data_IF_594609290098
#
_entry.id   IF_594609290098
#
_cell.length_a   1.000
_cell.length_b   1.000
_cell.length_c   1.000
_cell.angle_alpha   90.00
_cell.angle_beta   90.00
_cell.angle_gamma   90.00
#
_symmetry.space_group_name_H-M   'P 1'
#
loop_
_entity.id
_entity.type
_entity.pdbx_description
1 polymer ?
#
# COMPACT_ATOMS: atom_id res chain seq x y z
N UNK A 1 24.88 -22.63 -7.19
CA UNK A 1 24.24 -22.55 -8.26
C UNK A 1 23.32 -21.60 -7.21
N UNK A 2 22.84 -20.22 -7.55
CA UNK A 2 22.35 -19.32 -6.18
C UNK A 2 21.35 -18.57 -7.16
N UNK A 3 20.35 -19.43 -6.91
CA UNK A 3 18.55 -18.80 -7.18
C UNK A 3 18.62 -17.18 -6.61
N UNK A 4 18.80 -16.29 -7.33
CA UNK A 4 18.29 -15.11 -7.37
C UNK A 4 16.63 -14.79 -7.49
N UNK A 5 15.99 -14.79 -5.85
CA UNK A 5 14.86 -14.03 -6.35
C UNK A 5 14.82 -13.02 -5.54
N UNK A 6 15.04 -11.87 -6.70
CA UNK A 6 14.72 -10.38 -6.68
C UNK A 6 13.29 -10.09 -6.50
N UNK A 7 12.67 -10.02 -4.86
CA UNK A 7 11.85 -9.23 -4.78
C UNK A 7 11.20 -8.26 -4.82
N UNK A 8 10.80 -8.72 -6.31
CA UNK A 8 9.88 -7.26 -6.79
C UNK A 8 8.58 -7.14 -5.91
N UNK A 9 8.93 -5.78 -5.15
CA UNK A 9 7.59 -5.47 -3.99
C UNK A 9 6.79 -4.99 -5.41
N UNK A 10 5.76 -5.66 -6.33
CA UNK A 10 4.74 -5.97 -6.91
C UNK A 10 3.36 -5.03 -5.71
N UNK A 11 3.41 -3.93 -5.60
CA UNK A 11 2.11 -3.54 -4.98
C UNK A 11 1.34 -3.50 -6.05
N UNK A 12 0.80 -4.95 -6.61
CA UNK A 12 -0.40 -4.56 -7.54
C UNK A 12 -1.61 -4.95 -6.47
N UNK A 13 -2.16 -3.35 -6.85
CA UNK A 13 -3.20 -2.87 -5.96
C UNK A 13 -4.41 -3.89 -7.12
N UNK A 14 -4.55 -5.03 -6.43
CA UNK A 14 -6.07 -6.27 -7.62
C UNK A 14 -7.14 -4.96 -7.32
N UNK A 15 -7.04 -4.14 -8.94
CA UNK A 15 -8.11 -4.00 -9.17
C UNK A 15 -8.55 -3.96 -10.38
N UNK A 16 -8.70 -5.63 -10.59
CA UNK A 16 -8.59 -6.33 -11.92
C UNK A 16 -8.91 -7.55 -12.21
N UNK A 17 -10.57 -7.31 -11.71
CA UNK A 17 -11.70 -8.41 -12.20
C UNK A 17 -12.95 -7.90 -13.09
N UNK A 18 -13.15 -6.54 -13.85
CA UNK A 18 -14.25 -6.01 -14.05
C UNK A 18 -14.27 -6.48 -16.27
N UNK A 19 -14.08 -7.46 -16.31
CA UNK A 19 -14.26 -7.48 -17.77
C UNK A 19 -15.52 -7.86 -18.18
N UNK A 20 -16.68 -7.01 -17.67
CA UNK A 20 -18.39 -7.21 -18.37
C UNK A 20 -18.72 -5.96 -19.05
N UNK A 21 -19.08 -6.54 -20.49
CA UNK A 21 -19.77 -5.46 -21.37
C UNK A 21 -20.60 -4.35 -20.94
N UNK A 22 -19.67 -2.92 -20.86
CA UNK A 22 -19.95 -1.88 -21.80
C UNK A 22 -21.10 -0.95 -20.75
N UNK A 23 -19.80 0.33 -20.62
CA UNK A 23 -20.34 1.58 -20.02
C UNK A 23 -19.22 2.26 -20.06
N UNK A 24 -19.28 3.73 -20.81
CA UNK A 24 -18.27 4.44 -21.21
C UNK A 24 -17.24 4.53 -20.30
N UNK A 25 -16.03 3.86 -20.83
CA UNK A 25 -14.21 4.50 -19.90
C UNK A 25 -13.83 5.63 -19.80
N UNK A 26 -14.26 6.21 -18.85
CA UNK A 26 -13.57 7.45 -18.54
C UNK A 26 -12.50 6.66 -18.19
N UNK A 27 -11.29 7.42 -19.27
CA UNK A 27 -9.90 7.01 -18.55
C UNK A 27 -9.58 6.92 -17.26
N UNK A 28 -10.04 5.90 -16.88
CA UNK A 28 -9.32 5.70 -15.09
C UNK A 28 -7.60 4.89 -15.19
N UNK A 29 -6.94 5.34 -16.22
CA UNK A 29 -5.49 5.07 -16.52
C UNK A 29 -4.66 6.05 -15.84
N UNK A 30 -5.38 6.95 -15.25
CA UNK A 30 -4.30 8.42 -14.31
C UNK A 30 -4.18 7.89 -12.98
N UNK A 31 -4.64 6.96 -12.53
CA UNK A 31 -4.85 6.15 -10.99
C UNK A 31 -3.52 5.04 -10.92
N UNK A 32 -3.27 4.38 -11.25
CA UNK A 32 -1.85 3.51 -11.49
C UNK A 32 -0.36 4.96 -11.00
N UNK A 33 0.28 4.36 -10.23
CA UNK A 33 0.99 5.43 -10.02
C UNK A 33 2.00 4.09 -9.26
N UNK A 34 2.86 3.53 -9.82
CA UNK A 34 3.69 2.46 -9.28
C UNK A 34 5.07 3.29 -8.41
N UNK A 35 5.17 3.26 -7.47
CA UNK A 35 6.56 4.24 -6.57
C UNK A 35 7.10 2.96 -6.30
N UNK A 36 8.67 2.86 -7.22
CA UNK A 36 9.52 1.88 -6.12
C UNK A 36 10.37 2.49 -5.62
N UNK A 37 11.20 1.68 -4.18
CA UNK A 37 12.18 2.52 -3.58
C UNK A 37 12.28 0.93 -3.12
N UNK A 38 13.74 1.39 -2.83
CA UNK A 38 14.44 0.22 -1.68
C UNK A 38 14.84 0.43 -0.55
N UNK A 39 14.13 1.73 -0.21
CA UNK A 39 14.90 1.54 1.27
C UNK A 39 13.54 2.39 2.01
N UNK A 40 13.88 1.65 3.11
CA UNK A 40 12.86 1.95 4.58
C UNK A 40 12.97 3.30 4.87
N UNK A 41 11.96 4.12 5.02
CA UNK A 41 12.08 5.79 5.36
C UNK A 41 11.52 5.80 7.07
N UNK A 42 12.57 6.57 7.57
CA UNK A 42 12.72 6.93 8.87
C UNK A 42 12.85 8.14 9.15
N UNK A 43 11.55 8.71 9.64
CA UNK A 43 11.61 10.81 9.72
C UNK A 43 11.87 10.36 11.16
N UNK A 44 13.20 11.89 11.70
CA UNK A 44 13.10 12.08 13.16
C UNK A 44 13.34 13.80 12.54
N UNK A 45 13.39 14.42 13.82
CA UNK A 45 13.10 15.81 14.18
C UNK A 45 14.15 16.66 13.24
N UNK A 46 15.42 15.75 12.60
CA UNK A 46 16.25 16.71 12.29
C UNK A 46 16.92 15.77 10.98
N UNK A 47 16.61 14.61 10.29
CA UNK A 47 17.44 13.44 10.09
C UNK A 47 15.98 12.70 8.94
N UNK A 48 16.82 12.44 8.29
CA UNK A 48 15.43 11.74 7.39
C UNK A 48 16.92 10.29 7.00
N UNK A 49 16.47 9.21 7.02
CA UNK A 49 16.88 8.26 7.20
C UNK A 49 16.58 7.08 6.12
N UNK A 50 17.23 6.35 5.69
CA UNK A 50 17.08 5.57 4.57
C UNK A 50 17.53 3.95 4.24
N UNK A 51 17.14 3.16 4.85
CA UNK A 51 17.96 2.11 4.80
C UNK A 51 17.10 0.66 4.07
N UNK A 52 18.28 0.00 3.53
CA UNK A 52 17.55 -1.32 2.63
C UNK A 52 18.27 -2.60 3.51
N UNK A 53 17.58 -3.69 3.07
CA UNK A 53 18.06 -5.24 2.99
C UNK A 53 19.07 -5.62 2.29
N UNK A 54 18.94 -4.82 0.85
CA UNK A 54 20.09 -5.42 0.01
C UNK A 54 20.40 -4.48 -0.68
N UNK A 55 21.51 -4.58 -1.49
CA UNK A 55 22.44 -3.54 -2.29
C UNK A 55 23.45 -2.49 -1.41
N UNK A 56 24.21 -2.01 -2.79
CA UNK A 56 24.82 -0.35 -1.70
C UNK A 56 24.77 0.80 -2.35
N UNK A 57 24.70 1.67 -1.56
CA UNK A 57 24.44 1.94 0.13
C UNK A 57 23.72 1.10 0.65
N UNK A 58 23.59 0.89 1.60
CA UNK A 58 22.59 0.13 2.72
C UNK A 58 21.92 1.29 3.69
N UNK A 59 23.16 2.38 3.81
CA UNK A 59 22.16 3.54 5.02
C UNK A 59 22.61 4.60 4.27
N UNK A 60 21.61 5.41 4.11
CA UNK A 60 21.87 6.83 3.70
C UNK A 60 21.24 7.59 5.10
N UNK A 61 22.06 8.70 5.44
CA UNK A 61 21.26 9.58 6.21
C UNK A 61 21.37 11.10 5.76
N UNK A 62 19.88 11.58 5.63
CA UNK A 62 20.45 13.10 5.03
C UNK A 62 19.91 14.18 6.98
N UNK A 63 20.92 15.06 6.14
CA UNK A 63 20.42 15.77 7.42
C UNK A 63 20.88 17.38 6.77
N UNK A 64 20.23 18.19 6.80
CA UNK A 64 20.24 19.72 6.31
C UNK A 64 21.19 19.98 5.20
N UNK A 65 20.92 19.11 4.33
CA UNK A 65 21.88 19.31 2.68
C UNK A 65 23.00 18.51 3.27
N UNK A 66 23.31 17.94 4.06
CA UNK A 66 24.16 16.91 4.07
C UNK A 66 23.96 15.68 3.89
N UNK A 67 24.83 14.37 3.67
CA UNK A 67 24.88 13.27 2.93
C UNK A 67 25.51 12.61 3.52
N UNK A 68 25.14 11.60 4.36
CA UNK A 68 25.94 10.04 4.78
C UNK A 68 25.13 8.77 4.27
N UNK A 69 26.31 8.26 3.48
CA UNK A 69 26.47 7.16 2.75
C UNK A 69 27.31 6.01 3.90
N UNK A 70 26.88 5.18 3.86
CA UNK A 70 26.79 3.68 4.79
C UNK A 70 27.87 4.24 6.12
N UNK A 71 29.19 4.49 5.61
CA UNK A 71 30.44 4.38 6.92
C UNK A 71 30.47 6.36 6.75
N UNK A 72 30.25 6.89 5.96
CA UNK A 72 30.93 7.92 5.68
C UNK A 72 30.27 9.63 5.00
N UNK A 73 30.39 10.82 5.41
CA UNK A 73 30.16 11.93 4.70
C UNK A 73 30.79 12.07 3.74
N UNK A 74 29.72 12.11 2.95
CA UNK A 74 30.41 12.84 1.47
C UNK A 74 30.47 14.46 1.16
N UNK A 75 31.07 14.72 0.51
CA UNK A 75 31.02 16.27 -0.58
C UNK A 75 30.10 16.20 -1.03
N UNK A 76 29.02 17.16 -0.91
CA UNK A 76 28.61 17.87 -2.25
C UNK A 76 28.64 18.72 -2.48
N UNK A 77 28.20 19.19 -3.75
CA UNK A 77 28.27 20.78 -4.61
C UNK A 77 26.95 21.88 -3.72
N UNK A 78 27.59 23.31 -3.79
CA UNK A 78 25.88 23.85 -3.25
C UNK A 78 24.99 23.13 -3.61
N UNK A 79 24.74 23.41 -4.94
CA UNK A 79 23.42 22.95 -6.04
C UNK A 79 22.44 21.31 -5.13
N UNK A 80 23.93 20.71 -4.92
CA UNK A 80 22.88 19.48 -4.03
C UNK A 80 22.81 19.30 -2.70
N UNK A 81 23.54 20.00 -2.12
CA UNK A 81 23.20 20.72 -0.32
C UNK A 81 21.58 21.34 -0.71
N UNK A 82 21.34 22.12 -1.74
CA UNK A 82 20.15 22.67 -1.90
C UNK A 82 19.23 22.09 -2.31
N UNK A 83 19.16 20.86 -3.28
CA UNK A 83 18.30 20.10 -3.87
C UNK A 83 17.83 18.76 -2.53
N UNK A 84 19.04 18.19 -1.66
CA UNK A 84 19.10 17.92 -0.98
C UNK A 84 17.97 18.05 0.39
N UNK A 85 18.03 19.28 1.02
CA UNK A 85 17.18 20.56 1.96
C UNK A 85 15.86 20.46 1.28
N UNK A 86 15.94 20.65 0.06
CA UNK A 86 14.39 20.48 -0.59
C UNK A 86 13.62 19.06 -0.70
N UNK A 87 14.34 18.02 -0.74
CA UNK A 87 13.98 16.94 -0.81
C UNK A 87 13.90 16.32 0.82
N UNK A 88 14.53 16.97 2.07
CA UNK A 88 14.32 16.59 2.95
C UNK A 88 13.00 16.88 3.81
N UNK A 89 12.78 18.29 2.81
CA UNK A 89 11.64 18.88 3.57
C UNK A 89 9.92 18.57 3.00
N UNK A 90 10.52 18.28 1.26
CA UNK A 90 9.46 17.69 0.55
C UNK A 90 8.54 16.58 0.85
N UNK A 91 9.83 15.49 1.77
CA UNK A 91 9.34 14.24 1.99
C UNK A 91 8.56 14.06 3.37
N UNK A 92 8.84 15.09 4.16
CA UNK A 92 8.24 15.46 5.72
C UNK A 92 7.03 16.10 5.33
N UNK A 93 6.70 16.80 4.30
CA UNK A 93 5.69 17.34 3.86
C UNK A 93 4.50 15.75 3.33
N UNK A 94 4.98 15.74 2.26
CA UNK A 94 4.67 14.14 1.84
C UNK A 94 4.65 12.88 2.76
N UNK A 95 5.11 12.83 3.69
CA UNK A 95 4.17 11.65 4.70
C UNK A 95 3.69 11.34 5.16
N UNK A 96 2.91 12.58 5.80
CA UNK A 96 1.29 12.74 6.68
C UNK A 96 0.30 12.56 5.45
N UNK A 97 0.34 13.17 4.46
CA UNK A 97 -0.36 12.42 3.19
C UNK A 97 -0.34 11.49 2.56
N UNK A 98 0.91 10.65 2.31
CA UNK A 98 0.84 8.95 1.99
C UNK A 98 0.04 8.26 3.19
N UNK A 99 0.29 8.69 4.44
CA UNK A 99 -0.29 8.23 5.58
C UNK A 99 -2.25 8.36 5.58
N UNK A 100 -2.04 9.27 5.54
CA UNK A 100 -3.96 9.61 5.77
C UNK A 100 -3.89 8.77 3.99
N UNK A 101 -3.55 8.60 3.04
CA UNK A 101 -4.16 7.84 1.36
C UNK A 101 -3.96 6.07 2.20
N UNK A 102 -2.81 5.79 3.01
CA UNK A 102 -3.00 4.54 2.77
C UNK A 102 -3.50 3.84 4.11
N UNK A 103 -3.82 4.70 4.92
CA UNK A 103 -5.41 4.46 5.96
C UNK A 103 -6.77 4.48 5.36
N UNK A 104 -6.66 5.23 4.51
CA UNK A 104 -8.66 5.50 3.83
C UNK A 104 -8.40 4.37 2.52
N UNK A 105 -7.00 3.84 2.19
CA UNK A 105 -7.13 2.92 1.11
C UNK A 105 -7.54 1.58 1.79
N UNK A 106 -6.77 1.64 3.10
CA UNK A 106 -7.19 0.21 3.92
C UNK A 106 -8.10 0.10 4.47
N UNK A 107 -8.81 1.23 4.63
CA UNK A 107 -10.56 1.36 5.32
C UNK A 107 -11.10 1.04 4.24
N UNK A 108 -11.17 0.95 2.89
CA UNK A 108 -12.08 0.30 2.08
C UNK A 108 -11.40 -0.32 1.34
N UNK A 109 -10.53 -1.03 1.86
CA UNK A 109 -10.36 -2.61 1.17
C UNK A 109 -10.79 -3.47 2.36
N UNK A 110 -11.15 -2.78 3.70
CA UNK A 110 -11.32 -3.52 4.78
C UNK A 110 -12.73 -3.41 4.59
N UNK A 111 -13.93 -2.46 4.33
CA UNK A 111 -14.84 -2.75 3.66
C UNK A 111 -15.26 -3.56 2.99
N UNK A 112 -14.67 -4.12 1.64
CA UNK A 112 -14.50 -4.85 0.63
C UNK A 112 -14.99 -6.40 1.07
N UNK A 113 -13.97 -6.57 2.19
CA UNK A 113 -13.03 -7.98 2.27
C UNK A 113 -15.17 -8.35 3.61
N UNK A 114 -14.96 -7.60 4.00
CA UNK A 114 -16.60 -7.23 5.35
C UNK A 114 -17.67 -8.08 4.56
N UNK A 115 -17.56 -7.55 3.22
CA UNK A 115 -18.91 -7.88 2.37
C UNK A 115 -18.96 -8.90 1.69
N UNK A 116 -17.52 -9.68 1.51
CA UNK A 116 -17.13 -10.89 0.79
C UNK A 116 -17.37 -11.48 2.34
N UNK A 117 -16.75 -11.83 3.40
CA UNK A 117 -17.35 -12.33 4.37
C UNK A 117 -18.29 -12.61 4.91
N UNK A 118 -19.32 -11.55 4.75
CA UNK A 118 -20.61 -11.57 5.23
C UNK A 118 -21.45 -12.29 3.89
N UNK A 119 -21.41 -12.08 2.91
CA UNK A 119 -21.52 -13.42 1.88
C UNK A 119 -21.72 -14.75 1.97
N UNK A 120 -20.41 -15.26 2.51
CA UNK A 120 -20.27 -16.54 2.93
C UNK A 120 -21.15 -17.20 4.56
N UNK A 121 -21.41 -15.96 4.99
CA UNK A 121 -21.82 -16.11 6.38
C UNK A 121 -22.84 -16.76 6.79
N UNK A 122 -23.47 -17.53 7.26
CA UNK A 122 -24.70 -18.30 7.47
C UNK A 122 -25.75 -17.12 8.26
N UNK A 123 -24.85 -16.22 9.03
CA UNK A 123 -25.10 -15.53 10.06
C UNK A 123 -24.52 -13.77 9.63
N UNK A 124 -25.52 -13.30 8.49
CA UNK A 124 -24.26 -12.33 7.86
C UNK A 124 -25.00 -10.96 8.74
N UNK A 125 -25.48 -10.76 9.76
CA UNK A 125 -25.71 -9.47 10.67
C UNK A 125 -24.66 -9.91 11.67
N UNK A 126 -24.52 -11.17 12.21
CA UNK A 126 -23.92 -11.62 13.31
C UNK A 126 -22.08 -11.24 12.94
N UNK A 127 -21.84 -11.90 11.61
CA UNK A 127 -20.58 -11.49 10.96
C UNK A 127 -20.08 -9.55 10.89
N UNK A 128 -21.57 -9.07 10.05
CA UNK A 128 -20.62 -7.46 10.47
C UNK A 128 -20.71 -7.01 11.51
N UNK A 129 -21.71 -7.33 12.45
CA UNK A 129 -21.09 -7.02 13.57
C UNK A 129 -19.47 -7.57 13.95
N UNK A 130 -19.22 -8.87 14.17
CA UNK A 130 -18.07 -8.88 14.42
C UNK A 130 -16.68 -8.26 13.75
N UNK A 131 -16.94 -8.13 12.09
CA UNK A 131 -15.91 -7.73 11.27
C UNK A 131 -15.79 -6.27 11.15
N UNK A 132 -17.27 -5.77 11.98
CA UNK A 132 -16.86 -4.21 12.32
C UNK A 132 -16.15 -4.06 13.58
N UNK A 133 -16.19 -4.74 14.62
CA UNK A 133 -14.89 -5.07 15.60
C UNK A 133 -13.57 -5.08 15.51
N UNK A 134 -13.36 -6.24 14.02
CA UNK A 134 -11.86 -6.71 13.68
C UNK A 134 -11.60 -4.96 12.81
N UNK A 135 -12.58 -4.31 12.03
CA UNK A 135 -11.99 -3.02 11.45
C UNK A 135 -11.48 -2.04 11.88
N UNK A 136 -12.21 -1.76 13.51
CA UNK A 136 -11.70 -0.50 14.89
C UNK A 136 -10.51 -1.15 14.97
N UNK A 137 -10.39 -2.59 15.26
CA UNK A 137 -8.93 -2.97 15.43
C UNK A 137 -7.52 -2.89 14.76
N UNK A 138 -8.23 -3.12 13.43
CA UNK A 138 -7.23 -2.70 12.14
C UNK A 138 -7.50 -1.32 12.06
N UNK A 139 -8.05 -0.62 12.12
CA UNK A 139 -7.78 0.91 12.47
C UNK A 139 -7.08 1.24 13.13
N UNK A 140 -7.12 1.29 14.55
CA UNK A 140 -6.35 1.53 15.38
C UNK A 140 -4.89 1.00 15.19
N UNK A 141 -4.73 -0.48 14.73
CA UNK A 141 -3.33 -0.99 14.36
C UNK A 141 -2.55 -0.29 13.26
N UNK A 142 -3.05 0.27 11.99
CA UNK A 142 -3.14 1.15 10.95
C UNK A 142 -2.79 2.23 11.87
N UNK A 143 -3.60 3.23 12.51
CA UNK A 143 -3.39 4.32 12.48
C UNK A 143 -1.76 4.42 13.64
N UNK A 144 -1.58 3.28 14.72
CA UNK A 144 -0.70 3.37 15.59
C UNK A 144 0.93 2.84 14.35
N UNK A 145 0.79 1.80 13.82
CA UNK A 145 1.57 1.61 12.76
C UNK A 145 2.21 2.99 11.90
N UNK A 146 1.29 4.04 11.91
CA UNK A 146 1.61 5.36 10.78
C UNK A 146 2.05 6.50 11.37
N UNK A 147 1.71 6.31 13.15
CA UNK A 147 1.95 7.35 13.87
C UNK A 147 3.35 7.75 14.54
N UNK A 148 4.45 6.83 13.98
CA UNK A 148 6.12 6.49 14.02
C UNK A 148 6.47 7.28 13.44
N UNK A 149 5.87 7.89 12.25
CA UNK A 149 7.15 8.49 11.29
C UNK A 149 7.85 7.99 10.37
N UNK A 150 7.35 6.24 10.47
CA UNK A 150 8.45 5.88 9.90
C UNK A 150 7.68 4.62 8.61
N UNK A 151 7.75 5.24 7.23
CA UNK A 151 7.95 4.39 6.15
C UNK A 151 8.40 3.14 5.65
N UNK A 152 8.05 2.22 6.51
CA UNK A 152 9.10 0.64 6.47
C UNK A 152 7.90 0.51 5.01
N UNK A 153 8.70 -0.12 4.41
CA UNK A 153 7.43 -1.60 3.43
C UNK A 153 6.98 -2.17 4.70
N UNK A 154 5.71 -1.73 4.70
CA UNK A 154 5.23 -2.88 5.94
C UNK A 154 4.61 -3.99 5.21
N UNK A 155 5.53 -4.95 5.71
CA UNK A 155 5.10 -6.60 5.48
C UNK A 155 2.88 -6.59 5.23
N UNK A 156 2.86 -6.04 4.84
CA UNK A 156 0.88 -6.07 5.09
C UNK A 156 0.37 -6.91 4.34
N UNK A 157 1.13 -7.61 3.52
CA UNK A 157 1.22 -8.99 3.10
C UNK A 157 0.98 -9.91 4.00
N UNK A 158 1.63 -10.07 4.88
CA UNK A 158 2.42 -11.36 5.78
C UNK A 158 1.18 -11.13 7.21
N UNK A 159 0.98 -9.48 7.34
CA UNK A 159 0.47 -9.23 8.26
C UNK A 159 -1.32 -9.31 8.12
N UNK A 160 -1.98 -8.71 6.69
CA UNK A 160 -3.16 -8.56 5.98
C UNK A 160 -3.21 -10.57 5.71
N UNK A 161 -2.41 -11.63 5.40
CA UNK A 161 -2.16 -13.05 5.23
C UNK A 161 -2.05 -13.21 6.38
N UNK A 162 -1.77 -13.40 7.41
CA UNK A 162 -1.92 -13.63 8.80
C UNK A 162 -3.30 -13.39 8.95
N UNK A 163 -4.00 -11.82 8.94
CA UNK A 163 -5.39 -11.70 9.60
C UNK A 163 -5.93 -12.56 8.91
N UNK A 164 -5.91 -12.77 7.29
CA UNK A 164 -6.83 -13.46 6.67
C UNK A 164 -6.73 -15.47 7.02
N UNK A 165 -5.65 -15.50 7.31
CA UNK A 165 -5.40 -16.62 7.78
C UNK A 165 -5.86 -17.35 8.97
N UNK A 166 -6.18 -15.86 9.67
CA UNK A 166 -6.43 -16.11 11.11
C UNK A 166 -7.97 -16.29 11.59
N UNK A 167 -8.48 -15.95 9.65
CA UNK A 167 -10.04 -15.75 9.63
C UNK A 167 -10.71 -17.10 8.63
N UNK A 168 -9.77 -17.78 8.05
CA UNK A 168 -9.62 -18.43 6.99
C UNK A 168 -10.29 -19.96 7.41
N UNK A 169 -9.94 -20.55 8.97
CA UNK A 169 -10.39 -21.91 9.58
C UNK A 169 -11.69 -21.30 10.39
N UNK A 170 -12.38 -20.37 10.90
CA UNK A 170 -13.50 -20.08 10.83
C UNK A 170 -14.38 -19.83 9.55
N UNK A 171 -13.96 -19.56 8.42
CA UNK A 171 -15.16 -19.39 7.35
C UNK A 171 -14.68 -21.39 6.95
N UNK A 172 -13.88 -21.76 7.44
CA UNK A 172 -14.16 -23.43 6.52
C UNK A 172 -14.84 -23.82 7.50
N UNK A 173 -14.82 -24.04 8.88
CA UNK A 173 -15.57 -24.54 9.51
C UNK A 173 -17.76 -24.16 9.27
N UNK A 174 -17.40 -22.61 9.02
CA UNK A 174 -19.00 -22.80 8.73
C UNK A 174 -19.19 -23.43 7.39
N UNK A 175 -18.48 -23.50 6.62
CA UNK A 175 -18.32 -24.15 5.18
C UNK A 175 -18.81 -25.32 5.24
N UNK A 176 -17.83 -26.24 5.82
CA UNK A 176 -18.19 -27.83 6.14
C UNK A 176 -19.66 -28.39 7.37
N UNK A 177 -20.08 -27.27 7.97
CA UNK A 177 -21.43 -27.30 8.81
C UNK A 177 -22.47 -27.05 7.98
N UNK A 178 -22.18 -26.39 6.94
CA UNK A 178 -23.31 -25.50 5.73
C UNK A 178 -23.61 -26.89 5.64
N UNK A 179 -22.51 -27.48 4.57
CA UNK A 179 -22.58 -28.56 3.62
C UNK A 179 -23.59 -29.90 4.15
N UNK A 180 -23.11 -30.13 5.30
CA UNK A 180 -23.85 -31.41 6.36
C UNK A 180 -25.72 -30.82 6.97
N UNK A 181 -25.77 -29.37 6.95
CA UNK A 181 -27.29 -29.10 6.88
C UNK A 181 -27.34 -29.61 5.56
N UNK A 182 -27.29 -28.88 5.09
CA UNK A 182 -28.02 -28.29 3.37
C UNK A 182 -27.93 -29.82 2.61
N UNK A 183 -26.96 -30.91 2.44
CA UNK A 183 -27.51 -32.50 2.23
C UNK A 183 -28.55 -32.84 2.75
N UNK A 184 -29.00 -32.28 4.49
CA UNK A 184 -29.59 -32.75 5.52
C UNK A 184 -31.14 -32.33 5.16
N UNK A 185 -31.12 -31.04 4.76
CA UNK A 185 -32.41 -29.86 4.39
C UNK A 185 -32.63 -29.89 3.26
N UNK A 186 -31.56 -30.56 1.98
CA UNK A 186 -32.24 -29.69 0.90
C UNK A 186 -32.08 -28.91 -0.17
N UNK A 187 -32.29 -28.12 0.63
CA UNK A 187 -32.14 -26.28 0.41
C UNK A 187 -30.64 -26.12 -0.16
N UNK A 188 -30.43 -25.59 -1.24
CA UNK A 188 -28.90 -24.74 -2.16
C UNK A 188 -29.15 -23.72 -1.50
N UNK A 189 -28.74 -23.49 -0.42
CA UNK A 189 -28.61 -22.05 0.36
C UNK A 189 -27.25 -21.45 -0.08
N UNK A 190 -26.30 -22.12 -0.73
CA UNK A 190 -24.78 -22.11 -1.26
C UNK A 190 -24.56 -20.77 -2.05
N UNK A 191 -25.47 -20.93 -3.38
CA UNK A 191 -25.57 -20.28 -4.42
C UNK A 191 -25.80 -18.69 -4.70
N UNK A 192 -27.18 -18.47 -3.95
CA UNK A 192 -28.14 -17.34 -3.79
C UNK A 192 -27.12 -16.24 -3.05
N UNK A 193 -26.60 -16.49 -2.35
CA UNK A 193 -25.92 -15.01 -1.59
C UNK A 193 -24.43 -14.46 -2.15
N UNK A 194 -24.10 -14.95 -3.21
CA UNK A 194 -22.99 -14.60 -4.16
C UNK A 194 -23.61 -13.67 -5.36
N UNK A 195 -25.02 -13.93 -5.44
CA UNK A 195 -25.31 -12.69 -6.35
C UNK A 195 -25.79 -11.58 -6.24
N UNK A 196 -25.34 -10.57 -6.84
CA UNK A 196 -25.60 -9.05 -6.53
C UNK A 196 -23.94 -8.66 -5.79
N UNK A 197 -23.10 -9.49 -4.58
CA UNK A 197 -22.26 -8.81 -4.06
C UNK A 197 -21.74 -8.22 -4.73
N UNK A 198 -20.72 -8.53 -5.64
CA UNK A 198 -19.97 -7.70 -6.72
C UNK A 198 -20.69 -6.22 -6.66
N UNK A 199 -21.96 -5.92 -7.02
CA UNK A 199 -22.89 -4.60 -7.24
C UNK A 199 -22.66 -4.30 -5.56
N UNK A 200 -22.73 -5.40 -4.81
CA UNK A 200 -23.32 -4.12 -3.00
C UNK A 200 -21.52 -3.59 -2.88
N UNK A 201 -20.24 -4.50 -3.11
CA UNK A 201 -19.15 -4.05 -2.63
C UNK A 201 -18.99 -2.87 -3.72
N UNK A 202 -19.03 -2.96 -5.01
CA UNK A 202 -18.95 -1.39 -5.38
C UNK A 202 -19.69 -0.29 -4.86
N UNK A 203 -21.09 -0.46 -4.74
CA UNK A 203 -22.48 0.34 -4.03
C UNK A 203 -21.19 1.17 -2.95
N UNK A 204 -20.44 0.39 -2.25
CA UNK A 204 -19.94 0.85 -0.90
C UNK A 204 -18.66 1.17 -1.55
N UNK A 205 -17.84 0.99 -2.35
CA UNK A 205 -16.24 1.44 -2.64
C UNK A 205 -16.00 2.24 -2.82
N UNK A 206 -16.89 2.38 -4.05
CA UNK A 206 -16.58 3.33 -5.61
C UNK A 206 -16.55 4.66 -4.80
N UNK A 207 -18.08 5.08 -3.93
CA UNK A 207 -18.20 6.40 -3.54
C UNK A 207 -16.94 6.67 -2.60
N UNK A 208 -16.26 6.08 -2.02
CA UNK A 208 -14.92 6.38 -1.11
C UNK A 208 -13.85 6.24 -1.98
N UNK A 209 -13.63 5.49 -3.00
CA UNK A 209 -12.86 5.27 -3.80
C UNK A 209 -12.38 6.57 -4.81
N UNK A 210 -13.71 6.98 -5.05
CA UNK A 210 -13.47 8.26 -5.55
C UNK A 210 -13.28 9.60 -4.80
N UNK A 211 -13.58 9.61 -3.58
CA UNK A 211 -13.13 10.63 -2.47
C UNK A 211 -12.06 10.70 -2.00
N UNK A 212 -11.08 9.25 -1.77
CA UNK A 212 -9.73 9.02 -2.00
C UNK A 212 -8.85 9.94 -3.11
N UNK A 213 -9.64 9.75 -4.45
CA UNK A 213 -8.88 10.31 -5.59
C UNK A 213 -7.75 11.03 -5.60
N UNK A 214 -8.73 12.50 -5.18
CA UNK A 214 -7.95 13.82 -5.20
C UNK A 214 -6.53 13.64 -4.36
N UNK A 215 -6.73 12.99 -3.52
CA UNK A 215 -5.55 13.01 -2.15
C UNK A 215 -4.43 12.04 -2.53
N UNK A 216 -4.82 11.02 -3.36
CA UNK A 216 -3.79 10.23 -3.97
C UNK A 216 -3.43 10.79 -5.42
N UNK A 217 -4.32 11.92 -6.14
CA UNK A 217 -3.29 12.53 -7.36
C UNK A 217 -2.29 13.56 -6.75
N UNK A 218 -2.55 14.29 -5.31
CA UNK A 218 -1.96 15.05 -4.55
C UNK A 218 -0.57 14.33 -3.84
N UNK A 219 -0.55 13.12 -3.67
CA UNK A 219 0.66 12.46 -3.02
C UNK A 219 1.59 12.16 -4.28
N UNK A 220 0.95 11.45 -5.16
CA UNK A 220 1.44 11.64 -6.76
C UNK A 220 2.44 12.48 -7.15
N UNK A 221 1.55 13.62 -7.17
CA UNK A 221 2.66 14.90 -7.98
C UNK A 221 3.67 15.38 -7.10
N UNK A 222 3.23 14.38 -5.44
CA UNK A 222 4.72 15.34 -4.24
C UNK A 222 5.52 14.20 -4.47
N UNK A 223 5.16 12.54 -4.97
CA UNK A 223 6.47 11.86 -5.06
C UNK A 223 6.75 12.32 -6.78
N UNK A 224 6.30 12.32 -7.14
CA UNK A 224 6.95 12.84 -8.63
C UNK A 224 8.14 13.45 -8.51
N UNK A 225 7.96 14.97 -7.92
CA UNK A 225 8.60 16.15 -7.64
C UNK A 225 9.86 15.94 -6.80
N UNK A 226 9.49 14.62 -5.82
CA UNK A 226 10.67 14.10 -5.08
C UNK A 226 11.77 13.08 -6.12
N UNK A 227 11.11 12.35 -6.97
CA UNK A 227 11.84 11.67 -7.94
C UNK A 227 12.49 12.72 -8.94
N UNK A 228 12.29 13.61 -8.93
CA UNK A 228 12.24 14.50 -10.01
C UNK A 228 13.73 15.58 -9.40
N UNK A 229 13.66 15.83 -8.01
CA UNK A 229 15.30 16.05 -7.02
C UNK A 229 16.19 15.06 -6.83
N UNK A 230 15.81 13.41 -6.73
CA UNK A 230 16.87 12.61 -6.38
C UNK A 230 17.36 12.75 -7.82
N UNK A 231 16.39 12.55 -9.35
CA UNK A 231 17.20 12.31 -10.49
C UNK A 231 18.37 13.62 -10.81
N UNK A 232 18.29 14.75 -10.28
CA UNK A 232 18.81 16.16 -10.79
C UNK A 232 20.28 16.18 -9.78
N UNK A 233 20.17 15.09 -8.47
CA UNK A 233 21.40 15.17 -7.95
C UNK A 233 22.74 15.19 -8.95
N UNK A 234 23.72 15.95 -8.77
CA UNK A 234 24.91 15.72 -9.48
C UNK A 234 25.88 14.70 -9.11
N UNK A 235 25.91 13.60 -7.15
CA UNK A 235 26.51 12.99 -6.76
C UNK A 235 26.01 11.92 -7.55
N UNK A 236 27.20 11.00 -7.32
CA UNK A 236 27.22 9.84 -8.03
C UNK A 236 28.11 8.90 -6.35
N UNK A 237 27.37 7.72 -6.80
CA UNK A 237 27.86 6.05 -6.11
C UNK A 237 29.70 6.03 -6.45
N UNK A 238 30.22 5.46 -5.71
CA UNK A 238 31.25 4.99 -5.90
C UNK A 238 31.42 4.01 -7.33
N UNK A 239 30.08 4.13 -7.42
CA UNK A 239 29.94 2.74 -8.50
C UNK A 239 29.91 3.93 -9.84
N UNK A 240 29.79 4.71 -9.94
CA UNK A 240 29.39 5.64 -11.05
C UNK A 240 27.99 6.28 -10.96
N UNK A 241 26.63 5.12 -10.23
CA UNK A 241 25.74 5.15 -10.82
C UNK A 241 25.03 6.73 -9.47
N UNK A 242 23.57 7.11 -10.21
CA UNK A 242 22.92 7.91 -9.24
C UNK A 242 22.46 7.36 -7.94
N UNK A 243 21.72 8.53 -6.71
CA UNK A 243 21.42 7.53 -5.65
C UNK A 243 20.29 7.05 -5.89
N UNK A 244 19.25 7.11 -7.00
CA UNK A 244 18.31 6.39 -6.97
C UNK A 244 17.29 6.32 -5.73
N UNK A 245 17.13 6.76 -5.19
CA UNK A 245 16.27 6.82 -3.64
C UNK A 245 14.96 6.41 -3.96
N UNK A 246 14.10 6.93 -4.83
CA UNK A 246 12.77 6.38 -5.34
C UNK A 246 13.17 6.55 -6.93
N UNK A 247 11.43 6.02 -7.44
CA UNK A 247 11.36 5.79 -8.72
C UNK A 247 9.73 5.83 -8.53
N UNK A 248 9.17 7.07 -9.80
CA UNK A 248 7.84 6.71 -9.71
C UNK A 248 7.71 6.49 -11.20
N UNK A 249 7.17 5.29 -11.53
CA UNK A 249 6.65 5.06 -12.85
C UNK A 249 5.58 5.56 -13.51
N UNK A 250 5.03 6.44 -14.56
CA UNK A 250 4.32 6.98 -15.11
C UNK A 250 3.31 6.09 -16.10
N UNK A 251 3.70 4.65 -16.60
CA UNK A 251 3.25 3.75 -17.62
C UNK A 251 3.02 2.79 -17.10
N UNK A 252 2.59 2.35 -15.56
CA UNK A 252 2.21 0.65 -15.25
C UNK A 252 0.98 0.61 -16.27
N UNK A 253 1.01 0.05 -18.06
CA UNK A 253 0.41 -0.38 -18.55
C UNK A 253 1.45 -1.90 -18.77
N UNK A 254 0.68 -2.96 -18.26
CA UNK A 254 0.31 -4.37 -18.94
C UNK A 254 -0.32 -4.82 -18.59
#
# INVERSE_FOLDING_TARGET
MAIKHAITMAAAVLFGLLSGTGVAAAKDQDLHCEVDSDYDLTLNARSLILIRGSGTPQRLVMRQGALFVDDRWVALSADDRARLIQFERQTRDAVPLAQAVGREAADIAITALGEVAAGFSRSPDATRLQLANVREKIDVRLKQSFSKSQLTPIDIDDDIGALVAELLPQLIGDVVAGAVQSAITGNDVQLRSLDGMEARVERLVEPQARALRPRAQQLRQRLEALDGLDNALAYRLPSGEPLQLLRVDRNATK
#
